data_IF_185345545794
#
_entry.id   IF_185345545794
#
_cell.length_a   1.000
_cell.length_b   1.000
_cell.length_c   1.000
_cell.angle_alpha   90.00
_cell.angle_beta   90.00
_cell.angle_gamma   90.00
#
_symmetry.space_group_name_H-M   'P 1'
#
loop_
_entity.id
_entity.type
_entity.pdbx_description
1 polymer ?
#
# COMPACT_ATOMS: atom_id res chain seq x y z
N UNK A 1 15.79 -7.42 -10.32
CA UNK A 1 15.01 -5.87 -10.17
C UNK A 1 14.79 -5.34 -9.02
N UNK A 2 15.31 -4.15 -9.07
CA UNK A 2 14.98 -3.04 -7.89
C UNK A 2 13.90 -2.35 -8.29
N UNK A 3 12.92 -2.91 -8.53
CA UNK A 3 11.63 -1.74 -8.77
C UNK A 3 11.10 -2.33 -7.97
N UNK A 4 9.76 -1.46 -6.52
CA UNK A 4 9.05 -1.99 -5.86
C UNK A 4 7.82 -1.19 -6.02
N UNK A 5 6.46 -1.96 -6.43
CA UNK A 5 5.57 -1.11 -6.51
C UNK A 5 4.49 -1.02 -5.25
N UNK A 6 4.26 0.29 -5.16
CA UNK A 6 3.53 1.06 -3.78
C UNK A 6 2.27 1.62 -4.37
N UNK A 7 0.73 0.76 -3.45
CA UNK A 7 -0.19 1.16 -3.95
C UNK A 7 -1.04 1.92 -3.09
N UNK A 8 -1.76 2.77 -3.44
CA UNK A 8 -2.40 4.03 -2.28
C UNK A 8 -3.77 4.30 -3.45
N UNK A 9 -4.35 4.92 -2.72
CA UNK A 9 -5.97 5.02 -3.12
C UNK A 9 -5.86 6.94 -3.52
N UNK A 10 -5.09 7.54 -2.38
CA UNK A 10 -4.42 9.24 -3.02
C UNK A 10 -3.48 9.86 -3.18
N UNK A 11 -3.01 11.23 -3.34
CA UNK A 11 -1.86 11.47 -3.21
C UNK A 11 -2.57 12.68 -2.89
N UNK A 12 -3.27 13.44 -1.86
CA UNK A 12 -3.63 14.57 -1.18
C UNK A 12 -2.74 14.70 0.06
N UNK A 13 -3.07 15.89 0.66
CA UNK A 13 -2.83 15.89 2.00
C UNK A 13 -3.12 15.24 3.03
N UNK A 14 -2.44 14.27 3.44
CA UNK A 14 -2.73 13.61 4.80
C UNK A 14 -1.60 12.49 5.03
N UNK A 15 -2.01 11.73 6.45
CA UNK A 15 -1.01 11.06 7.05
C UNK A 15 -0.39 10.09 6.24
N UNK A 16 -0.96 9.20 5.56
CA UNK A 16 -0.90 8.19 4.90
C UNK A 16 -0.42 8.56 3.39
N UNK A 17 -0.26 9.56 3.00
CA UNK A 17 0.25 10.39 1.55
C UNK A 17 1.56 10.80 2.17
N UNK A 18 1.61 11.35 3.44
CA UNK A 18 2.73 11.85 3.94
C UNK A 18 3.78 9.83 4.36
N UNK A 19 3.30 9.41 4.55
CA UNK A 19 3.63 8.05 4.53
C UNK A 19 4.33 7.89 3.57
N UNK A 20 3.51 7.93 2.47
CA UNK A 20 3.87 7.20 1.14
C UNK A 20 5.17 8.25 0.44
N UNK A 21 5.06 9.30 0.85
CA UNK A 21 6.36 10.21 0.73
C UNK A 21 7.43 9.49 1.01
N UNK A 22 7.38 9.53 2.61
CA UNK A 22 8.90 9.01 3.26
C UNK A 22 9.26 7.71 2.67
N UNK A 23 8.26 6.99 2.51
CA UNK A 23 8.66 5.51 1.86
C UNK A 23 9.31 5.31 0.53
N UNK A 24 8.60 6.56 -0.41
CA UNK A 24 9.71 6.53 -1.84
C UNK A 24 10.72 7.60 -1.56
N UNK A 25 10.93 8.70 -0.59
CA UNK A 25 12.38 8.97 -0.14
C UNK A 25 13.02 7.83 0.25
N UNK A 26 13.06 7.30 1.62
CA UNK A 26 13.67 6.01 1.74
C UNK A 26 14.20 4.37 0.60
N UNK A 27 13.41 4.24 -0.19
CA UNK A 27 13.51 3.47 -1.29
C UNK A 27 14.32 4.10 -2.33
N UNK A 28 14.60 5.48 -2.79
CA UNK A 28 15.40 6.49 -3.88
C UNK A 28 16.78 6.03 -2.96
N UNK A 29 16.74 6.67 -1.83
CA UNK A 29 18.12 6.54 -0.93
C UNK A 29 18.75 5.25 -0.73
N UNK A 30 18.10 4.12 -0.52
CA UNK A 30 18.93 2.83 -1.18
C UNK A 30 18.79 2.36 -2.59
N UNK A 31 18.52 3.00 -3.58
CA UNK A 31 18.84 2.16 -4.53
C UNK A 31 17.32 1.39 -5.49
N UNK A 32 16.33 1.66 -4.84
CA UNK A 32 15.21 1.18 -5.22
C UNK A 32 14.55 1.92 -6.07
N UNK A 33 13.84 1.39 -7.06
CA UNK A 33 13.06 2.29 -7.75
C UNK A 33 11.79 2.08 -7.77
N UNK A 34 11.25 2.96 -7.27
CA UNK A 34 9.23 3.05 -6.58
C UNK A 34 8.47 3.23 -7.91
N UNK A 35 7.68 2.45 -7.95
CA UNK A 35 6.30 2.86 -9.13
C UNK A 35 5.43 2.96 -7.78
N UNK A 36 4.46 4.20 -8.23
CA UNK A 36 3.48 4.38 -7.10
C UNK A 36 2.25 3.89 -8.43
N UNK A 37 1.02 3.05 -7.87
CA UNK A 37 -0.39 2.88 -8.18
C UNK A 37 -1.54 3.35 -7.60
N UNK A 38 -1.93 4.36 -8.06
CA UNK A 38 -3.14 5.39 -7.23
C UNK A 38 -4.10 4.74 -7.74
N UNK A 39 -5.01 3.89 -7.19
CA UNK A 39 -6.23 3.18 -7.24
C UNK A 39 -7.53 4.23 -7.22
N UNK A 40 -8.48 4.19 -8.07
CA UNK A 40 -10.33 4.48 -8.07
C UNK A 40 -9.55 5.98 -8.59
N UNK A 41 -8.74 6.89 -8.99
CA UNK A 41 -8.71 7.84 -9.50
C UNK A 41 -7.77 7.87 -10.53
N UNK A 42 -7.95 8.91 -11.73
CA UNK A 42 -7.62 9.17 -12.55
C UNK A 42 -7.35 10.76 -12.91
N UNK A 43 -7.02 11.89 -11.50
CA UNK A 43 -6.91 12.96 -11.44
C UNK A 43 -5.73 13.04 -10.74
N UNK A 44 -5.23 14.31 -11.41
CA UNK A 44 -3.70 14.50 -10.69
C UNK A 44 -3.88 14.96 -9.34
N UNK A 45 -3.16 14.90 -8.37
CA UNK A 45 -3.24 15.32 -6.99
C UNK A 45 -2.33 16.12 -6.32
N UNK A 46 -1.54 16.67 -5.30
CA UNK A 46 -0.95 17.37 -4.50
C UNK A 46 0.47 16.71 -4.87
N UNK A 47 0.24 15.54 -4.74
CA UNK A 47 2.13 15.08 -4.59
C UNK A 47 2.46 14.73 -5.91
N UNK A 48 1.68 14.67 -7.05
CA UNK A 48 1.79 13.83 -8.51
C UNK A 48 3.30 14.69 -9.00
N UNK A 49 2.82 16.23 -8.69
CA UNK A 49 4.05 16.93 -9.15
C UNK A 49 5.58 16.61 -8.87
N UNK A 50 5.72 16.47 -6.86
CA UNK A 50 6.50 16.13 -6.10
C UNK A 50 7.32 14.61 -7.01
N UNK A 51 6.66 13.73 -7.07
CA UNK A 51 7.22 12.07 -7.43
C UNK A 51 7.34 12.50 -9.29
N UNK A 52 6.97 13.17 -9.58
CA UNK A 52 7.62 14.02 -11.31
C UNK A 52 9.03 14.52 -10.97
N UNK A 53 9.33 15.38 -10.08
CA UNK A 53 10.58 16.12 -10.34
C UNK A 53 11.39 14.65 -9.42
N UNK A 54 11.06 13.96 -8.84
CA UNK A 54 11.86 12.88 -8.13
C UNK A 54 12.25 11.86 -9.28
N UNK A 55 11.65 11.74 -10.40
CA UNK A 55 11.59 10.95 -11.37
C UNK A 55 10.80 9.62 -10.88
N UNK A 56 9.49 9.54 -10.31
CA UNK A 56 8.84 8.55 -9.55
C UNK A 56 7.97 8.24 -10.79
N UNK A 57 7.49 7.56 -11.15
CA UNK A 57 6.31 6.84 -11.93
C UNK A 57 5.00 6.70 -10.91
N UNK A 58 4.26 7.76 -11.39
CA UNK A 58 2.89 7.56 -10.79
C UNK A 58 2.26 7.02 -12.10
N UNK A 59 0.98 6.17 -11.61
CA UNK A 59 0.11 5.52 -12.56
C UNK A 59 -0.97 5.61 -11.62
N UNK A 60 -2.38 5.99 -12.58
CA UNK A 60 -3.51 6.48 -12.27
C UNK A 60 -4.74 5.11 -13.08
N UNK A 61 -5.22 4.70 -12.13
CA UNK A 61 -6.36 3.57 -12.61
C UNK A 61 -7.59 2.97 -12.27
N UNK A 62 -8.62 2.86 -12.14
CA UNK A 62 -9.99 2.02 -11.64
C UNK A 62 -9.85 0.59 -11.71
N UNK A 63 -9.33 -0.04 -10.76
CA UNK A 63 -9.34 -1.37 -10.84
C UNK A 63 -10.44 -1.74 -10.42
N UNK A 64 -11.40 -1.31 -9.36
CA UNK A 64 -12.45 -1.95 -8.52
C UNK A 64 -13.81 -1.50 -9.82
N UNK A 65 -13.49 -1.00 -10.19
CA UNK A 65 -15.27 -0.36 -11.12
C UNK A 65 -15.06 -0.41 -12.25
N UNK A 66 -14.63 -1.31 -13.06
CA UNK A 66 -14.42 -1.08 -14.62
C UNK A 66 -16.04 -1.35 -15.80
N UNK A 67 -16.79 -1.53 -14.65
CA UNK A 67 -18.13 -1.54 -15.45
C UNK A 67 -18.90 -0.18 -16.28
N UNK A 68 -18.37 0.68 -15.51
CA UNK A 68 -19.08 1.90 -16.36
C UNK A 68 -17.79 3.20 -17.00
N UNK A 69 -17.14 2.61 -17.91
CA UNK A 69 -16.12 3.30 -18.62
C UNK A 69 -17.03 3.66 -19.69
N UNK A 70 -16.78 5.67 -19.71
CA UNK A 70 -17.29 6.58 -20.57
C UNK A 70 -15.75 6.27 -21.83
N UNK A 71 -14.13 6.26 -20.98
CA UNK A 71 -13.29 5.97 -21.87
C UNK A 71 -12.96 5.15 -22.02
N UNK A 72 -12.57 4.12 -23.38
CA UNK A 72 -11.97 2.95 -23.63
C UNK A 72 -10.57 3.03 -23.46
N UNK A 73 -9.61 4.03 -23.52
CA UNK A 73 -8.60 3.92 -22.97
C UNK A 73 -8.34 3.99 -21.54
N UNK A 74 -9.25 4.77 -21.08
CA UNK A 74 -9.05 3.94 -19.15
C UNK A 74 -9.51 2.63 -18.87
N UNK A 75 -10.62 2.14 -19.34
CA UNK A 75 -10.49 0.97 -19.14
C UNK A 75 -9.17 -0.06 -19.62
N UNK A 76 -8.85 0.24 -20.79
CA UNK A 76 -7.76 -0.84 -21.14
C UNK A 76 -6.74 -0.87 -20.27
N UNK A 77 -5.91 0.62 -19.67
CA UNK A 77 -5.09 0.66 -18.77
C UNK A 77 -5.62 -0.33 -17.64
N UNK A 78 -6.95 -0.05 -17.06
CA UNK A 78 -7.20 -1.02 -15.91
C UNK A 78 -7.09 -2.31 -16.10
N UNK A 79 -7.39 -2.40 -16.99
CA UNK A 79 -7.61 -4.25 -17.73
C UNK A 79 -5.79 -4.56 -17.73
N UNK A 80 -5.04 -3.78 -18.26
CA UNK A 80 -3.42 -3.99 -18.56
C UNK A 80 -2.83 -4.16 -17.00
N UNK A 81 -3.81 -3.11 -15.72
CA UNK A 81 -3.31 -3.60 -14.80
C UNK A 81 -3.59 -4.51 -14.07
N UNK A 82 -4.66 -4.70 -14.28
CA UNK A 82 -5.11 -6.32 -13.33
C UNK A 82 -4.68 -7.20 -14.15
N UNK A 83 -4.00 -7.58 -14.81
CA UNK A 83 -3.58 -8.61 -16.01
C UNK A 83 -1.77 -8.49 -15.38
N UNK A 84 -1.18 -7.06 -15.12
CA UNK A 84 0.21 -6.85 -14.40
C UNK A 84 0.20 -6.97 -12.84
N UNK A 85 -0.71 -7.35 -12.18
CA UNK A 85 -0.50 -7.24 -11.12
C UNK A 85 -1.00 -8.77 -10.51
N UNK A 86 -1.95 -9.23 -11.47
CA UNK A 86 -2.04 -10.59 -11.18
C UNK A 86 -1.20 -11.52 -11.96
N UNK A 87 -0.64 -11.43 -13.03
CA UNK A 87 0.56 -12.49 -14.13
C UNK A 87 1.59 -12.44 -13.47
N UNK A 88 1.96 -10.64 -13.62
CA UNK A 88 3.30 -10.25 -13.91
C UNK A 88 4.16 -9.69 -12.61
N UNK A 89 3.24 -9.19 -11.75
CA UNK A 89 3.54 -8.45 -10.30
C UNK A 89 4.86 -9.20 -10.30
N UNK A 90 4.99 -10.56 -9.80
CA UNK A 90 6.23 -11.20 -9.41
C UNK A 90 7.69 -10.92 -10.16
N UNK A 91 7.27 -11.10 -11.30
CA UNK A 91 8.95 -10.56 -12.38
C UNK A 91 8.92 -9.35 -12.14
N UNK A 92 8.12 -8.08 -12.13
CA UNK A 92 8.20 -7.11 -12.23
C UNK A 92 8.84 -6.41 -11.24
N UNK A 93 8.12 -6.23 -9.73
CA UNK A 93 8.90 -6.25 -8.84
C UNK A 93 9.65 -7.24 -7.66
N UNK A 94 10.48 -6.20 -6.56
CA UNK A 94 10.80 -6.91 -5.85
C UNK A 94 9.93 -7.43 -4.70
N UNK A 95 9.09 -5.84 -4.42
CA UNK A 95 8.11 -5.92 -3.56
C UNK A 95 7.16 -5.66 -3.60
N UNK A 96 5.88 -5.30 -3.26
CA UNK A 96 4.52 -4.71 -3.17
C UNK A 96 4.34 -4.37 -1.92
N UNK A 97 4.18 -2.63 -2.03
CA UNK A 97 3.21 -1.89 -0.58
C UNK A 97 2.12 -1.68 -0.88
N UNK A 98 1.30 -1.78 -0.10
CA UNK A 98 -0.12 -1.37 0.10
C UNK A 98 -0.63 -0.53 1.22
N UNK A 99 -0.42 0.80 0.80
CA UNK A 99 -0.88 1.84 1.86
C UNK A 99 -2.27 1.64 2.37
N UNK A 100 -1.68 1.72 3.89
CA UNK A 100 -3.40 1.59 4.95
C UNK A 100 -4.13 0.20 4.22
N UNK A 101 -4.38 -0.45 5.20
CA UNK A 101 -5.01 -1.77 5.34
C UNK A 101 -6.61 -1.80 4.35
N UNK A 102 -7.43 -0.07 4.22
CA UNK A 102 -8.54 0.49 3.61
C UNK A 102 -8.42 -0.21 1.65
N UNK A 103 -6.93 -0.21 1.59
CA UNK A 103 -6.47 -0.45 0.11
C UNK A 103 -6.80 -2.16 -0.25
N UNK A 104 -6.72 -2.80 0.52
CA UNK A 104 -6.48 -4.37 0.94
C UNK A 104 -7.71 -4.83 -0.21
N UNK A 105 -8.59 -4.38 0.44
CA UNK A 105 -9.73 -5.08 -0.67
C UNK A 105 -9.79 -5.22 -1.38
N UNK A 106 -9.66 -4.30 -2.24
CA UNK A 106 -9.39 -3.66 -3.63
C UNK A 106 -7.98 -4.31 -4.77
N UNK A 107 -7.52 -4.72 -3.93
CA UNK A 107 -6.14 -5.59 -4.33
C UNK A 107 -5.74 -6.90 -4.14
N UNK A 108 -5.84 -7.53 -2.70
CA UNK A 108 -5.39 -8.09 -1.90
C UNK A 108 -5.94 -9.89 -2.96
N UNK A 109 -6.87 -10.09 -3.36
CA UNK A 109 -6.78 -11.07 -4.73
C UNK A 109 -6.39 -11.12 -5.67
N UNK A 110 -6.24 -9.52 -6.18
CA UNK A 110 -5.85 -9.10 -8.03
C UNK A 110 -3.92 -9.64 -7.57
N UNK A 111 -3.42 -8.92 -6.86
CA UNK A 111 -1.86 -9.10 -6.37
C UNK A 111 -1.56 -10.90 -6.06
N UNK A 112 -0.52 -11.07 -7.28
CA UNK A 112 0.06 -12.25 -7.18
C UNK A 112 1.48 -12.33 -7.44
N UNK A 113 1.75 -11.98 -5.60
CA UNK A 113 3.38 -11.51 -5.50
C UNK A 113 3.84 -12.35 -3.99
N UNK A 114 4.56 -13.11 -3.74
CA UNK A 114 5.62 -13.52 -2.67
C UNK A 114 6.16 -12.89 -1.49
N UNK A 115 6.56 -11.12 -1.64
CA UNK A 115 6.45 -10.10 -1.10
C UNK A 115 5.69 -9.11 -0.97
N UNK A 116 4.68 -9.27 -0.13
CA UNK A 116 3.87 -8.11 -0.25
C UNK A 116 3.82 -7.55 1.54
N UNK A 117 3.88 -6.37 1.72
CA UNK A 117 3.71 -5.22 2.47
C UNK A 117 2.27 -4.87 2.94
N UNK A 118 1.79 -4.96 3.57
CA UNK A 118 0.50 -4.00 4.11
C UNK A 118 0.70 -2.90 5.71
N UNK A 119 0.85 -1.73 5.03
CA UNK A 119 1.01 -0.71 5.83
C UNK A 119 -0.60 -0.57 6.98
N UNK A 120 -0.33 -1.07 8.23
CA UNK A 120 -1.25 0.08 8.40
C UNK A 120 -1.32 1.32 9.06
N UNK A 121 -1.77 2.35 8.99
CA UNK A 121 -1.72 3.80 9.13
C UNK A 121 -2.85 3.90 10.23
N UNK A 122 -4.07 3.31 10.58
CA UNK A 122 -5.04 3.72 11.33
C UNK A 122 -4.79 2.76 12.76
N UNK A 123 -5.33 3.43 13.95
CA UNK A 123 -5.61 3.03 15.01
C UNK A 123 -7.14 2.15 15.48
N UNK A 124 -7.63 1.72 16.01
CA UNK A 124 -8.79 1.03 16.40
C UNK A 124 -9.88 1.91 17.13
N UNK A 125 -8.90 2.64 17.33
CA UNK A 125 -9.88 3.81 18.23
C UNK A 125 -10.54 4.83 17.58
N UNK A 126 -10.13 4.90 15.80
CA UNK A 126 -10.47 5.61 15.25
C UNK A 126 -11.93 5.21 14.06
N UNK A 127 -12.76 4.18 14.68
CA UNK A 127 -13.33 3.14 14.52
C UNK A 127 -14.52 3.01 15.33
N UNK A 128 -16.20 3.39 15.49
CA UNK A 128 -17.29 3.52 16.13
C UNK A 128 -17.24 2.00 17.49
N UNK A 129 -17.15 0.89 16.78
CA UNK A 129 -17.09 -0.30 17.66
C UNK A 129 -15.94 -0.73 18.13
N UNK A 130 -14.51 0.35 17.70
CA UNK A 130 -13.29 -0.04 18.51
C UNK A 130 -12.33 -0.79 17.91
N UNK A 131 -12.96 -1.56 16.34
CA UNK A 131 -12.02 -2.61 15.96
C UNK A 131 -12.01 -2.16 14.25
N UNK A 132 -11.23 -3.00 14.05
CA UNK A 132 -10.51 -2.81 12.60
C UNK A 132 -11.64 -3.63 11.65
N UNK A 133 -12.19 -2.87 10.61
CA UNK A 133 -13.43 -3.12 9.73
C UNK A 133 -12.61 -4.46 8.55
N UNK A 134 -11.79 -4.69 8.72
CA UNK A 134 -10.60 -5.31 7.65
C UNK A 134 -11.30 -7.14 8.00
N UNK A 135 -11.40 -8.05 6.43
CA UNK A 135 -11.23 -9.36 6.64
C UNK A 135 -10.08 -9.74 7.03
N UNK A 136 -10.41 -11.30 8.36
CA UNK A 136 -9.62 -11.67 8.74
C UNK A 136 -8.40 -12.32 7.16
N UNK A 137 -9.01 -12.55 6.33
CA UNK A 137 -8.49 -13.82 5.61
C UNK A 137 -7.31 -12.49 4.70
N UNK A 138 -7.00 -11.35 4.85
CA UNK A 138 -6.45 -10.45 4.24
C UNK A 138 -4.40 -11.23 5.49
N UNK A 139 -5.26 -11.49 6.26
CA UNK A 139 -3.82 -11.91 7.37
C UNK A 139 -3.17 -13.12 7.37
N UNK A 140 -4.26 -14.24 6.43
CA UNK A 140 -3.77 -15.75 6.75
C UNK A 140 -2.49 -15.94 5.84
N UNK A 141 -2.22 -14.87 5.08
CA UNK A 141 -0.78 -15.35 4.40
C UNK A 141 0.40 -15.29 4.92
N UNK A 142 1.44 -16.54 5.70
CA UNK A 142 2.84 -16.13 6.74
C UNK A 142 3.58 -15.52 5.56
N UNK A 143 3.37 -15.37 4.22
CA UNK A 143 4.37 -14.51 3.56
C UNK A 143 4.54 -12.94 3.10
N UNK A 144 2.95 -12.80 4.04
CA UNK A 144 2.90 -11.30 3.62
C UNK A 144 3.84 -10.95 5.41
N UNK A 145 3.81 -9.20 5.01
CA UNK A 145 4.43 -8.43 6.46
C UNK A 145 3.46 -7.20 6.32
N UNK A 146 2.76 -7.13 7.42
CA UNK A 146 1.83 -6.26 7.72
C UNK A 146 2.70 -5.41 8.77
N UNK A 147 2.63 -4.11 8.07
CA UNK A 147 3.47 -2.77 8.75
C UNK A 147 2.86 -1.75 9.54
N UNK A 148 3.15 -1.94 11.05
CA UNK A 148 2.11 -1.03 12.11
C UNK A 148 3.09 0.07 12.29
N UNK A 149 2.65 1.43 12.16
CA UNK A 149 3.93 2.56 12.34
C UNK A 149 3.78 2.66 14.09
N UNK A 150 3.30 2.10 14.87
CA UNK A 150 4.06 2.41 16.31
C UNK A 150 3.29 0.72 17.01
N UNK A 151 3.84 0.51 18.47
CA UNK A 151 3.22 -0.47 18.87
C UNK A 151 1.85 -0.99 19.51
N UNK A 152 1.04 0.02 19.54
CA UNK A 152 -0.44 -0.10 19.63
C UNK A 152 -1.26 -0.74 18.91
N UNK A 153 -0.96 -0.26 17.43
CA UNK A 153 -1.33 -0.80 16.44
C UNK A 153 -0.99 -1.94 16.23
N UNK A 154 0.17 -3.06 16.90
CA UNK A 154 0.68 -4.19 16.58
C UNK A 154 -0.13 -4.92 17.96
N UNK A 155 -0.21 -4.29 19.15
CA UNK A 155 -1.15 -4.98 19.92
C UNK A 155 -2.62 -5.10 19.54
N UNK A 156 -3.37 -4.39 19.08
CA UNK A 156 -5.03 -4.15 18.67
C UNK A 156 -4.60 -4.88 17.86
N UNK A 157 -3.98 -5.23 16.47
CA UNK A 157 -4.31 -6.00 15.67
C UNK A 157 -4.07 -7.71 16.01
N UNK A 158 -3.15 -7.88 17.04
CA UNK A 158 -3.09 -9.44 18.13
C UNK A 158 -4.14 -9.53 18.50
N UNK A 159 -4.68 -8.97 19.35
CA UNK A 159 -5.83 -8.70 20.35
C UNK A 159 -7.30 -8.99 19.35
N UNK A 160 -7.44 -8.39 18.23
CA UNK A 160 -8.44 -8.53 17.45
C UNK A 160 -8.82 -9.88 16.55
N UNK A 161 -7.59 -10.18 16.17
CA UNK A 161 -7.84 -11.20 14.99
C UNK A 161 -6.90 -12.94 15.66
N UNK A 162 -5.95 -12.57 17.09
CA UNK A 162 -5.12 -13.84 17.72
C UNK A 162 -4.42 -14.45 16.56
N UNK A 163 -3.59 -15.02 17.27
CA UNK A 163 -3.00 -15.94 16.32
C UNK A 163 -3.13 -17.05 15.58
N UNK A 164 -4.38 -17.36 15.35
CA UNK A 164 -4.88 -18.21 14.73
C UNK A 164 -5.16 -17.95 13.20
N UNK A 165 -5.44 -16.87 13.13
CA UNK A 165 -6.20 -15.95 12.18
C UNK A 165 -4.69 -14.59 11.26
N UNK A 166 -4.23 -14.31 12.06
CA UNK A 166 -3.32 -13.64 12.25
C UNK A 166 -1.66 -13.97 11.91
N UNK A 167 -1.45 -14.69 10.65
CA UNK A 167 -0.48 -15.75 10.14
C UNK A 167 0.50 -14.66 9.54
N UNK A 168 0.09 -13.75 8.83
CA UNK A 168 0.99 -12.31 8.40
C UNK A 168 2.18 -12.34 9.43
N UNK A 169 3.53 -11.28 8.98
CA UNK A 169 4.17 -10.87 9.68
C UNK A 169 3.84 -10.19 10.11
N UNK A 170 3.87 -9.79 11.31
CA UNK A 170 3.66 -8.23 11.91
C UNK A 170 5.43 -7.63 11.75
N UNK A 171 5.59 -6.12 11.49
CA UNK A 171 6.84 -5.67 12.07
C UNK A 171 6.56 -4.19 12.60
N UNK A 172 6.98 -3.35 13.28
CA UNK A 172 7.02 -2.27 14.15
C UNK A 172 8.08 -1.51 13.05
N UNK A 173 7.12 -0.23 12.51
CA UNK A 173 7.98 0.83 11.95
C UNK A 173 7.75 2.02 11.75
N UNK A 174 8.11 3.10 12.62
CA UNK A 174 8.22 4.06 13.89
C UNK A 174 8.83 5.14 12.26
N UNK A 175 7.64 5.23 11.86
CA UNK A 175 7.75 6.54 10.19
C UNK A 175 7.84 7.57 10.95
N UNK A 176 8.25 8.07 11.14
CA UNK A 176 8.97 9.54 11.55
C UNK A 176 10.09 10.06 12.27
N UNK A 177 11.46 10.35 11.63
CA UNK A 177 12.84 10.49 12.23
C UNK A 177 12.57 11.88 12.54
N UNK A 178 12.29 11.72 13.87
CA UNK A 178 13.48 12.71 14.85
C UNK A 178 14.19 13.05 14.66
N UNK A 179 14.25 14.12 14.23
CA UNK A 179 15.47 14.65 14.06
C UNK A 179 16.22 15.27 15.30
N UNK A 180 16.47 13.59 16.19
CA UNK A 180 17.10 13.81 17.25
C UNK A 180 17.05 12.08 18.11
N UNK A 181 17.83 11.73 17.48
CA UNK A 181 18.56 10.09 18.28
C UNK A 181 19.67 9.88 17.51
N UNK A 182 20.60 11.21 17.54
CA UNK A 182 22.10 10.42 17.85
C UNK A 182 22.33 10.23 19.76
N UNK A 183 22.70 9.09 19.47
CA UNK A 183 23.13 8.43 20.25
C UNK A 183 23.38 6.57 20.04
#
# INVERSE_FOLDING_TARGET
MNKILIVSNLLRIGGAEKLLYEVVGFARANNLEPVILILDSYDREHYDPIYEQMNVKVVRTRISLIKNFRSPMQMLQSVIWIIRLRYFARKLYKSIHVIGLYNLDKVYHGINHNRRFFWNVNNAIQFVDRKFPYSAEYFGNGNDTIVCINKYQATEMQSQYGLDLLKAKITVFKLFLGGHDTN
#
